data_IF_218262452251
#
_entry.id   IF_218262452251
#
_cell.length_a   1.000
_cell.length_b   1.000
_cell.length_c   1.000
_cell.angle_alpha   90.00
_cell.angle_beta   90.00
_cell.angle_gamma   90.00
#
_symmetry.space_group_name_H-M   'P 1'
#
loop_
_entity.id
_entity.type
_entity.pdbx_description
1 polymer ?
#
# COMPACT_ATOMS: atom_id res chain seq x y z
N UNK A 1 -4.42 24.84 19.48
CA UNK A 1 -3.06 24.58 19.51
C UNK A 1 -3.22 23.35 20.57
N UNK A 2 -3.31 22.00 19.36
CA UNK A 2 -3.41 20.66 20.73
C UNK A 2 -2.13 19.86 20.73
N UNK A 3 -2.11 20.16 21.97
CA UNK A 3 -0.73 19.75 22.60
C UNK A 3 -0.33 18.48 22.14
N UNK A 4 1.36 18.70 22.26
CA UNK A 4 2.33 17.93 21.92
C UNK A 4 2.20 16.22 22.16
N UNK A 5 1.29 15.85 23.53
CA UNK A 5 0.60 14.92 24.15
C UNK A 5 -0.31 14.67 23.37
N UNK A 6 -1.24 14.76 22.87
CA UNK A 6 -1.99 13.77 22.19
C UNK A 6 -1.79 13.16 20.72
N UNK A 7 -0.35 14.10 20.39
CA UNK A 7 0.24 12.84 18.65
C UNK A 7 0.81 11.64 19.91
N UNK A 8 0.90 11.70 21.14
CA UNK A 8 1.89 10.08 21.86
C UNK A 8 0.64 9.40 22.11
N UNK A 9 -0.56 9.74 22.61
CA UNK A 9 -2.09 8.70 22.87
C UNK A 9 -1.93 8.09 21.70
N UNK A 10 -1.63 8.07 20.81
CA UNK A 10 -2.04 7.17 19.37
C UNK A 10 -1.38 5.79 19.81
N UNK A 11 -2.00 5.24 20.16
CA UNK A 11 -0.82 3.88 19.91
C UNK A 11 -0.43 3.56 19.20
N UNK A 12 0.38 3.71 18.18
CA UNK A 12 0.60 3.17 16.94
C UNK A 12 1.09 1.58 17.15
N UNK A 13 0.49 0.51 17.58
CA UNK A 13 0.25 -0.57 17.25
C UNK A 13 1.98 -0.81 16.32
N UNK A 14 3.08 -0.66 16.97
CA UNK A 14 4.25 -1.43 16.26
C UNK A 14 4.38 -2.83 16.60
N UNK A 15 4.28 -2.35 14.54
CA UNK A 15 4.16 -3.74 13.83
C UNK A 15 5.14 -4.67 14.76
N UNK A 16 5.36 -5.36 15.21
CA UNK A 16 6.43 -5.89 15.86
C UNK A 16 6.94 -7.18 14.72
N UNK A 17 8.35 -6.85 15.41
CA UNK A 17 9.45 -7.22 14.47
C UNK A 17 9.02 -8.91 13.92
N UNK A 18 8.74 -9.67 14.77
CA UNK A 18 8.08 -11.26 14.79
C UNK A 18 7.29 -11.51 13.51
N UNK A 19 6.11 -10.28 13.40
CA UNK A 19 5.27 -10.64 12.18
C UNK A 19 5.72 -11.38 10.50
N UNK A 20 5.40 -12.52 10.72
CA UNK A 20 5.67 -12.96 9.02
C UNK A 20 4.63 -12.12 8.05
N UNK A 21 5.46 -11.92 6.84
CA UNK A 21 5.24 -11.73 5.70
C UNK A 21 3.32 -12.01 5.85
N UNK A 22 3.15 -13.35 6.31
CA UNK A 22 1.31 -13.65 5.88
C UNK A 22 0.69 -13.09 6.90
N UNK A 23 0.87 -12.69 8.01
CA UNK A 23 0.07 -12.28 8.54
C UNK A 23 0.36 -10.50 8.16
N UNK A 24 1.87 -10.05 7.58
CA UNK A 24 1.04 -8.37 7.16
C UNK A 24 0.23 -8.69 5.75
N UNK A 25 0.39 -9.69 5.01
CA UNK A 25 -0.54 -9.66 3.70
C UNK A 25 -1.86 -9.61 4.68
N UNK A 26 -2.21 -10.84 5.25
CA UNK A 26 -3.63 -11.36 5.64
C UNK A 26 -4.48 -10.23 6.26
N UNK A 27 -3.39 -9.19 7.33
CA UNK A 27 -3.68 -7.96 7.54
C UNK A 27 -4.25 -7.01 6.72
N UNK A 28 -3.58 -6.97 6.00
CA UNK A 28 -3.61 -5.78 4.86
C UNK A 28 -4.92 -6.17 3.96
N UNK A 29 -5.16 -7.51 3.86
CA UNK A 29 -6.27 -7.63 2.92
C UNK A 29 -7.84 -7.82 4.08
N UNK A 30 -7.59 -7.79 4.72
CA UNK A 30 -8.73 -7.59 5.66
C UNK A 30 -9.32 -7.03 6.81
N UNK A 31 -8.34 -5.50 6.51
CA UNK A 31 -8.63 -4.06 6.40
C UNK A 31 -9.51 -3.43 5.28
N UNK A 32 -10.36 -2.62 5.47
CA UNK A 32 -11.20 -2.05 4.42
C UNK A 32 -10.55 -1.12 4.31
N UNK A 33 -9.98 -0.68 3.14
CA UNK A 33 -8.58 0.40 2.90
C UNK A 33 -9.76 1.57 2.65
N UNK A 34 -9.78 2.16 3.91
CA UNK A 34 -10.48 3.89 3.68
C UNK A 34 -9.97 4.58 2.52
N UNK A 35 -10.45 4.91 1.75
CA UNK A 35 -10.22 5.69 0.08
C UNK A 35 -10.41 6.70 -0.03
N UNK A 36 -10.04 7.77 0.22
CA UNK A 36 -10.06 9.19 -0.19
C UNK A 36 -10.58 8.93 -1.88
N UNK A 37 -11.85 9.71 -2.24
CA UNK A 37 -12.54 9.75 -3.26
C UNK A 37 -11.39 10.66 -4.65
N UNK A 38 -10.60 11.54 -3.95
CA UNK A 38 -9.74 11.61 -5.36
C UNK A 38 -8.29 10.59 -5.70
N UNK A 39 -8.32 9.68 -4.61
CA UNK A 39 -7.19 8.15 -4.85
C UNK A 39 -8.15 7.21 -5.40
N UNK A 40 -9.08 7.34 -5.84
CA UNK A 40 -9.46 6.16 -5.92
C UNK A 40 -9.59 5.19 -6.92
N UNK A 41 -9.28 5.99 -8.17
CA UNK A 41 -8.65 5.26 -9.21
C UNK A 41 -7.40 4.51 -9.38
N UNK A 42 -6.49 5.63 -8.70
CA UNK A 42 -4.72 5.35 -8.24
C UNK A 42 -5.22 3.61 -7.26
N UNK A 43 -5.58 3.87 -6.40
CA UNK A 43 -5.82 2.98 -5.15
C UNK A 43 -6.74 1.54 -6.00
N UNK A 44 -7.42 1.73 -6.97
CA UNK A 44 -7.82 0.33 -7.70
C UNK A 44 -6.94 0.00 -8.22
N UNK A 45 -6.42 0.76 -9.44
CA UNK A 45 -5.02 0.31 -10.36
C UNK A 45 -4.01 -0.04 -9.94
N UNK A 46 -3.42 0.21 -8.75
CA UNK A 46 -2.29 -0.48 -7.98
C UNK A 46 -2.73 -1.65 -7.58
N UNK A 47 -4.23 -1.93 -6.97
CA UNK A 47 -5.27 -3.14 -6.21
C UNK A 47 -4.73 -4.37 -7.48
N UNK A 48 -4.67 -3.58 -8.53
CA UNK A 48 -5.34 -4.46 -9.65
C UNK A 48 -3.59 -5.25 -10.31
N UNK A 49 -2.81 -4.36 -9.91
CA UNK A 49 -1.59 -4.66 -10.25
C UNK A 49 -1.00 -6.24 -9.50
N UNK A 50 -0.41 -7.78 -9.53
CA UNK A 50 0.17 -8.91 -9.03
C UNK A 50 1.01 -8.04 -7.79
N UNK A 51 0.90 -9.06 -7.12
CA UNK A 51 1.60 -8.46 -5.65
C UNK A 51 1.72 -7.11 -4.88
N UNK A 52 1.03 -6.57 -5.65
CA UNK A 52 1.24 -4.83 -4.45
C UNK A 52 -0.40 -4.81 -4.02
N UNK A 53 -0.30 -4.37 -2.67
CA UNK A 53 -1.66 -4.02 -1.98
C UNK A 53 -1.41 -2.81 -1.49
N UNK A 54 -2.74 -2.00 -1.54
CA UNK A 54 -2.83 -0.71 -0.87
C UNK A 54 -2.76 -0.83 0.58
N UNK A 55 -2.39 -0.13 1.06
CA UNK A 55 -2.25 -0.21 2.59
C UNK A 55 -3.25 1.06 3.04
N UNK A 56 -3.15 2.27 2.73
CA UNK A 56 -3.97 3.35 3.17
C UNK A 56 -3.16 4.72 1.92
N UNK A 57 -4.56 6.00 1.76
CA UNK A 57 -4.50 6.68 0.56
C UNK A 57 -4.59 8.00 1.69
N UNK A 58 -4.58 9.16 0.99
CA UNK A 58 -5.00 10.29 1.25
C UNK A 58 -5.17 11.41 -0.16
N UNK A 59 -6.39 11.95 -0.44
CA UNK A 59 -5.92 13.14 -1.31
C UNK A 59 -5.79 14.36 -0.92
N UNK A 60 -5.48 14.77 0.23
CA UNK A 60 -4.89 16.33 0.57
C UNK A 60 -5.88 16.84 0.80
N UNK A 61 -5.97 17.31 2.15
CA UNK A 61 -7.23 18.15 2.54
C UNK A 61 -7.03 19.81 3.16
N UNK A 62 -7.98 20.48 2.92
CA UNK A 62 -7.63 22.16 3.58
C UNK A 62 -7.45 22.11 5.26
N UNK A 63 -7.70 20.88 5.96
CA UNK A 63 -8.07 20.74 7.21
C UNK A 63 -7.59 19.92 7.87
N UNK A 64 -7.04 19.93 9.12
CA UNK A 64 -5.97 19.09 9.76
C UNK A 64 -7.05 18.46 10.61
N UNK A 65 -7.72 18.67 10.94
CA UNK A 65 -8.95 18.30 12.15
C UNK A 65 -9.59 17.07 11.86
N UNK A 66 -9.60 16.44 12.90
CA UNK A 66 -9.97 14.42 12.57
C UNK A 66 -9.90 13.89 11.66
N UNK A 67 -8.54 14.30 11.33
CA UNK A 67 -7.61 12.99 10.38
C UNK A 67 -6.48 12.04 10.93
N UNK A 68 -6.24 10.95 10.51
CA UNK A 68 -5.17 9.97 10.52
C UNK A 68 -4.33 10.52 10.37
N UNK A 69 -2.48 11.13 10.01
CA UNK A 69 -1.92 11.43 9.02
C UNK A 69 -2.03 12.02 7.92
N UNK A 70 -3.21 13.45 7.81
CA UNK A 70 -3.29 13.98 6.43
C UNK A 70 -2.46 14.58 5.81
N UNK A 71 -2.77 14.86 4.45
CA UNK A 71 -1.90 15.13 3.23
C UNK A 71 -2.57 16.53 3.06
N UNK A 72 -1.53 17.62 3.25
CA UNK A 72 -1.80 18.86 3.04
C UNK A 72 -2.70 19.41 1.33
N UNK A 73 -3.38 20.30 1.49
CA UNK A 73 -4.63 20.63 0.31
C UNK A 73 -3.16 20.60 -0.72
N UNK A 74 -3.65 20.23 -2.35
CA UNK A 74 -2.76 20.07 -3.23
C UNK A 74 -1.60 18.97 -3.40
N UNK A 75 -1.36 18.07 -2.02
CA UNK A 75 -0.61 16.98 -2.13
C UNK A 75 -1.21 15.69 -1.52
N UNK A 76 -0.89 14.75 -2.56
CA UNK A 76 -1.49 13.63 -1.81
C UNK A 76 -0.29 12.69 -1.11
N UNK A 77 -0.82 11.07 -0.65
CA UNK A 77 -0.46 10.12 -0.95
C UNK A 77 -0.98 8.75 -0.81
N UNK A 78 -0.23 7.65 -1.31
CA UNK A 78 -0.49 6.71 -1.45
C UNK A 78 0.26 5.37 -0.66
N UNK A 79 0.10 4.66 0.64
CA UNK A 79 0.96 3.12 1.02
C UNK A 79 0.59 1.97 0.22
N UNK A 80 1.34 1.30 0.35
CA UNK A 80 1.32 0.22 -0.05
C UNK A 80 2.73 -0.86 0.11
N UNK A 81 1.93 -2.18 0.34
CA UNK A 81 3.34 -3.41 -0.04
C UNK A 81 2.98 -3.78 -1.41
N UNK A 82 4.87 -4.43 -1.75
CA UNK A 82 4.87 -5.52 -2.46
C UNK A 82 5.29 -6.83 -2.14
N UNK A 83 4.76 -7.99 -2.28
CA UNK A 83 5.59 -9.38 -2.52
C UNK A 83 7.01 -9.24 -2.88
N UNK A 84 8.06 -9.77 -2.69
CA UNK A 84 9.21 -9.75 -2.99
C UNK A 84 9.33 -11.61 -4.14
N UNK A 85 8.23 -11.00 -5.04
CA UNK A 85 8.11 -12.22 -6.26
C UNK A 85 8.24 -11.35 -7.20
N UNK A 86 8.98 -12.09 -8.52
CA UNK A 86 9.06 -11.50 -9.34
C UNK A 86 7.84 -10.78 -10.31
N UNK A 87 6.99 -11.01 -10.09
CA UNK A 87 5.56 -10.52 -10.25
C UNK A 87 5.21 -8.63 -9.76
N UNK A 88 5.67 -9.30 -8.33
CA UNK A 88 5.93 -8.09 -7.30
C UNK A 88 6.99 -6.97 -7.59
N UNK A 89 7.84 -7.41 -7.79
CA UNK A 89 9.17 -6.47 -8.52
C UNK A 89 8.70 -6.40 -9.83
N UNK A 90 8.53 -6.83 -10.94
CA UNK A 90 7.75 -5.91 -11.90
C UNK A 90 6.41 -4.67 -11.72
N UNK A 91 5.88 -5.07 -10.82
CA UNK A 91 4.74 -4.17 -10.45
C UNK A 91 4.91 -2.81 -10.13
N UNK A 92 5.74 -3.20 -8.90
CA UNK A 92 7.16 -1.72 -8.29
C UNK A 92 7.79 -0.94 -9.30
N UNK A 93 8.09 -1.67 -10.52
CA UNK A 93 8.99 -0.89 -11.45
C UNK A 93 7.68 -0.38 -12.53
N UNK A 94 6.96 -0.41 -12.79
CA UNK A 94 5.91 -0.12 -13.59
C UNK A 94 5.06 0.99 -12.60
N UNK A 95 5.06 0.99 -11.36
CA UNK A 95 4.49 2.14 -10.77
C UNK A 95 5.35 3.37 -10.58
N UNK A 96 7.28 2.66 -10.29
CA UNK A 96 7.91 4.02 -10.50
C UNK A 96 8.94 4.31 -11.74
N UNK A 97 7.79 3.93 -12.77
CA UNK A 97 8.46 4.52 -13.80
C UNK A 97 7.11 4.99 -14.65
N UNK A 98 5.81 5.03 -13.88
CA UNK A 98 4.73 5.82 -14.46
C UNK A 98 4.55 7.28 -13.63
N UNK A 99 5.12 6.74 -12.25
CA UNK A 99 5.28 8.20 -11.30
C UNK A 99 6.27 9.15 -12.18
N UNK A 100 7.68 8.89 -12.59
CA UNK A 100 8.10 9.35 -13.69
C UNK A 100 8.15 10.09 -14.70
N UNK A 101 7.38 9.08 -15.52
CA UNK A 101 6.57 9.65 -16.85
C UNK A 101 5.68 10.66 -16.94
N UNK A 102 4.80 10.65 -15.51
CA UNK A 102 3.76 11.50 -15.71
C UNK A 102 4.39 12.86 -15.36
N UNK A 103 4.99 13.05 -14.25
CA UNK A 103 5.79 14.10 -13.82
C UNK A 103 6.98 13.39 -12.13
N UNK A 104 8.23 13.47 -12.75
CA UNK A 104 9.39 12.98 -12.18
C UNK A 104 9.85 14.29 -10.74
N UNK A 105 9.12 15.38 -10.91
CA UNK A 105 9.85 16.44 -10.03
C UNK A 105 8.12 16.73 -9.10
N UNK A 106 7.33 15.83 -9.23
CA UNK A 106 5.90 16.19 -8.25
C UNK A 106 5.50 15.08 -7.65
N UNK A 107 6.05 13.91 -8.73
CA UNK A 107 5.52 12.93 -7.82
C UNK A 107 7.37 11.73 -7.44
N UNK A 108 6.94 11.24 -6.42
CA UNK A 108 7.89 10.09 -6.29
C UNK A 108 7.27 9.02 -5.41
N UNK A 109 7.84 7.82 -5.05
CA UNK A 109 8.17 6.71 -4.85
C UNK A 109 9.02 6.28 -4.15
N UNK A 110 8.83 5.98 -2.53
CA UNK A 110 9.90 5.66 -1.59
C UNK A 110 9.28 4.80 -0.58
N UNK A 111 10.46 4.32 -0.23
CA UNK A 111 10.50 3.12 0.52
C UNK A 111 9.96 3.72 2.01
N UNK A 112 9.13 3.54 2.82
CA UNK A 112 8.64 3.71 3.99
C UNK A 112 8.60 2.68 5.22
N UNK A 113 9.69 2.30 5.38
CA UNK A 113 9.73 0.91 5.80
C UNK A 113 9.31 1.57 7.65
N UNK A 114 7.55 1.22 8.18
CA UNK A 114 7.72 1.71 9.33
C UNK A 114 7.15 0.23 10.07
N UNK A 115 8.61 -0.55 10.17
CA UNK A 115 8.40 -1.93 10.46
C UNK A 115 9.90 -2.40 10.99
N UNK A 116 9.60 -3.10 11.25
CA UNK A 116 11.15 -4.08 12.18
C UNK A 116 11.42 -5.06 11.22
N UNK A 117 10.55 -5.31 10.64
CA UNK A 117 10.55 -6.56 9.57
C UNK A 117 11.25 -6.34 8.41
N UNK A 118 12.49 -6.97 8.10
CA UNK A 118 13.19 -6.74 6.48
C UNK A 118 12.52 -7.83 5.71
N UNK A 119 11.48 -8.59 5.97
CA UNK A 119 10.40 -9.50 5.23
C UNK A 119 9.39 -9.24 4.21
N UNK A 120 8.79 -7.46 4.38
CA UNK A 120 8.35 -6.82 3.89
C UNK A 120 8.72 -5.83 3.81
N UNK A 121 8.72 -4.82 2.68
CA UNK A 121 8.86 -3.42 2.62
C UNK A 121 7.64 -2.52 2.06
N UNK A 122 7.53 -2.03 2.99
CA UNK A 122 6.26 -0.72 2.82
C UNK A 122 7.06 0.41 1.96
N UNK A 123 5.94 0.61 1.10
CA UNK A 123 6.69 2.06 0.15
C UNK A 123 5.62 2.94 -0.18
N UNK A 124 5.68 4.05 -0.37
CA UNK A 124 5.15 5.19 -0.41
C UNK A 124 5.28 6.19 -1.68
N UNK A 125 4.30 6.36 -2.55
CA UNK A 125 3.64 6.97 -3.90
C UNK A 125 3.50 8.94 -3.04
N UNK A 126 4.12 9.62 -3.41
CA UNK A 126 3.69 11.01 -2.66
C UNK A 126 3.54 12.18 -4.17
N UNK A 127 2.88 12.35 -3.92
CA UNK A 127 2.66 13.54 -5.16
C UNK A 127 2.21 14.94 -4.38
N UNK A 128 2.41 16.37 -4.95
CA UNK A 128 2.60 17.56 -4.46
C UNK A 128 2.47 18.46 -5.28
N UNK A 129 2.49 19.77 -5.18
CA UNK A 129 2.11 20.82 -5.64
C UNK A 129 0.96 20.30 -7.46
N UNK A 130 -0.45 19.98 -6.73
CA UNK A 130 -1.30 19.83 -7.72
C UNK A 130 -1.32 18.46 -8.57
N UNK A 131 -0.16 17.62 -7.57
CA UNK A 131 0.00 16.21 -8.82
C UNK A 131 -1.20 15.39 -9.11
N UNK A 132 -1.21 15.04 -10.35
CA UNK A 132 -2.76 14.50 -10.75
C UNK A 132 -2.18 12.84 -10.79
N UNK A 133 -3.52 12.26 -8.91
CA UNK A 133 -3.13 10.87 -8.85
C UNK A 133 -3.50 10.08 -10.49
N UNK A 134 -4.43 10.60 -10.98
CA UNK A 134 -5.90 10.01 -11.94
C UNK A 134 -4.59 9.53 -13.41
N UNK A 135 -3.88 11.10 -13.73
CA UNK A 135 -2.73 10.40 -15.08
C UNK A 135 -1.85 9.41 -14.55
N UNK A 136 -1.42 9.22 -12.81
CA UNK A 136 -0.52 7.84 -12.64
C UNK A 136 -1.22 6.68 -12.99
N UNK A 137 -2.53 6.81 -13.18
CA UNK A 137 -3.47 5.17 -12.67
C UNK A 137 -3.76 5.33 -14.40
N UNK A 138 -3.60 6.47 -15.30
CA UNK A 138 -3.86 5.99 -16.36
C UNK A 138 -2.10 5.71 -17.05
N UNK A 139 -1.02 5.96 -16.58
CA UNK A 139 0.16 5.48 -17.27
C UNK A 139 0.63 3.96 -16.68
N UNK A 140 -0.14 4.20 -15.58
CA UNK A 140 0.24 2.59 -14.84
C UNK A 140 -0.52 1.40 -15.93
N UNK A 141 -1.55 1.85 -16.30
CA UNK A 141 -2.34 0.90 -17.08
C UNK A 141 -1.86 0.89 -18.71
N UNK A 142 -1.51 2.01 -18.93
CA UNK A 142 -0.60 2.10 -20.26
C UNK A 142 0.46 1.32 -20.53
N UNK A 143 1.04 1.45 -19.19
CA UNK A 143 2.66 0.57 -18.88
C UNK A 143 2.77 -1.05 -19.45
N UNK A 144 0.91 -1.54 -18.26
CA UNK A 144 0.75 -2.79 -18.04
C UNK A 144 0.20 -3.39 -19.35
N UNK A 145 -0.42 -2.28 -20.88
CA UNK A 145 -0.68 -2.48 -21.98
C UNK A 145 0.35 -3.19 -22.54
N UNK A 146 1.26 -2.30 -22.37
CA UNK A 146 2.90 -2.30 -23.55
C UNK A 146 3.29 -3.45 -23.25
N UNK A 147 3.78 -3.97 -21.74
CA UNK A 147 3.94 -5.19 -21.40
C UNK A 147 3.41 -6.45 -21.00
N UNK A 148 2.21 -6.51 -22.01
CA UNK A 148 1.56 -7.58 -21.74
C UNK A 148 1.25 -8.38 -20.29
N UNK A 149 1.20 -7.20 -19.31
CA UNK A 149 1.20 -7.38 -17.76
C UNK A 149 -0.58 -7.52 -17.67
N UNK A 150 -1.20 -8.98 -17.37
CA UNK A 150 -2.55 -8.87 -17.22
C UNK A 150 -3.06 -8.43 -15.74
N UNK A 151 -4.11 -7.56 -15.75
CA UNK A 151 -4.76 -7.20 -14.62
C UNK A 151 -5.95 -7.92 -13.79
N UNK A 152 -6.17 -8.59 -15.03
CA UNK A 152 -7.65 -9.48 -15.06
C UNK A 152 -8.00 -10.17 -13.68
N UNK A 153 -9.13 -9.90 -13.08
CA UNK A 153 -9.24 -10.72 -11.88
C UNK A 153 -7.54 -10.94 -10.40
N UNK A 154 -7.06 -10.15 -11.11
CA UNK A 154 -6.37 -9.95 -10.05
C UNK A 154 -6.32 -9.78 -8.59
N UNK A 155 -7.23 -8.52 -8.75
CA UNK A 155 -8.13 -8.07 -7.03
C UNK A 155 -9.17 -9.58 -6.71
N UNK A 156 -10.37 -9.78 -7.58
CA UNK A 156 -10.64 -11.39 -6.83
C UNK A 156 -9.46 -12.17 -6.49
N UNK A 157 -8.65 -12.53 -7.28
CA UNK A 157 -7.78 -13.81 -6.47
C UNK A 157 -7.01 -13.24 -5.10
N UNK A 158 -6.39 -11.92 -5.20
CA UNK A 158 -6.07 -11.38 -4.03
C UNK A 158 -7.07 -11.51 -2.58
N UNK A 159 -8.62 -11.20 -2.86
CA UNK A 159 -9.86 -11.36 -2.00
C UNK A 159 -9.81 -12.57 -1.71
N UNK A 160 -9.91 -13.68 -2.32
CA UNK A 160 -10.67 -14.68 -2.04
C UNK A 160 -9.45 -15.63 -1.87
N UNK A 161 -8.15 -15.90 -2.61
CA UNK A 161 -7.15 -16.97 -2.82
C UNK A 161 -6.34 -16.20 -1.92
N UNK A 162 -5.66 -15.25 -2.18
CA UNK A 162 -4.48 -15.32 -1.52
C UNK A 162 -4.54 -14.39 0.11
N UNK A 163 -5.53 -14.37 0.17
CA UNK A 163 -6.28 -14.07 1.88
C UNK A 163 -6.11 -15.14 2.82
N UNK A 164 -7.19 -16.00 1.99
CA UNK A 164 -7.33 -17.41 2.69
C UNK A 164 -5.81 -18.54 2.80
N UNK A 165 -4.89 -18.11 1.62
CA UNK A 165 -3.54 -19.16 1.86
C UNK A 165 -2.32 -18.25 3.15
N UNK A 166 -3.21 -16.95 3.33
CA UNK A 166 -2.07 -16.19 4.59
C UNK A 166 -2.84 -17.08 5.46
N UNK A 167 -3.94 -16.82 5.72
CA UNK A 167 -4.79 -17.24 7.18
C UNK A 167 -4.43 -18.68 7.46
N UNK A 168 -4.47 -19.57 6.59
CA UNK A 168 -3.94 -20.47 6.46
C UNK A 168 -2.33 -21.02 7.61
N UNK A 169 -1.72 -20.32 6.76
CA UNK A 169 -0.12 -20.63 6.93
C UNK A 169 -0.33 -19.65 8.46
N UNK A 170 -0.88 -18.74 8.77
CA UNK A 170 -0.74 -18.12 10.36
C UNK A 170 -1.53 -19.01 11.36
N UNK A 171 -2.58 -19.41 10.81
CA UNK A 171 -3.41 -20.84 12.09
C UNK A 171 -2.30 -21.91 11.94
N UNK A 172 -1.57 -22.22 10.65
CA UNK A 172 -0.24 -23.66 10.62
C UNK A 172 0.42 -23.13 11.94
N UNK A 173 1.35 -22.25 11.88
CA UNK A 173 2.23 -21.35 12.54
C UNK A 173 1.99 -21.47 14.12
N UNK A 174 0.70 -21.04 14.36
CA UNK A 174 0.08 -20.94 15.99
C UNK A 174 -0.11 -22.39 16.47
N UNK A 175 -0.59 -23.25 16.01
CA UNK A 175 -0.68 -24.76 15.95
C UNK A 175 0.87 -25.40 16.17
N UNK A 176 2.02 -25.16 15.76
CA UNK A 176 3.30 -25.87 15.16
C UNK A 176 3.95 -24.82 16.62
N UNK A 177 3.94 -23.54 17.45
CA UNK A 177 3.99 -23.41 18.14
C UNK A 177 3.48 -23.98 19.97
N UNK A 178 2.52 -24.17 19.67
CA UNK A 178 1.85 -24.91 21.07
C UNK A 178 2.10 -26.71 21.39
N UNK A 179 2.75 -27.73 20.35
CA UNK A 179 3.37 -28.23 20.47
C UNK A 179 5.33 -28.37 20.83
N UNK A 180 5.63 -27.19 21.02
CA UNK A 180 6.90 -27.24 22.02
C UNK A 180 7.42 -26.98 23.30
N UNK A 181 6.29 -27.44 24.38
CA UNK A 181 6.18 -27.34 25.64
C UNK A 181 6.25 -28.59 26.45
#
# INVERSE_FOLDING_TARGET
MTSRDERERRTYEKVSADRTREELIYAVLSLPVECDVRMRTLVETLNDLPDVYTCSSCGGHPDEGGRENPAPEGCFYLQFIVEPTEAGFLSLGIIDLAARNVDCERLAVQVLNTTDSPRLVIFRMLGRNGADPDAVAEEIRSLCRKWQVSLRSVREYKKNVRKQKALEKVMGSLRGKDHGR
#
